data_IF_724550557839
#
_entry.id   IF_724550557839
#
_cell.length_a   1.000
_cell.length_b   1.000
_cell.length_c   1.000
_cell.angle_alpha   90.00
_cell.angle_beta   90.00
_cell.angle_gamma   90.00
#
_symmetry.space_group_name_H-M   'P 1'
#
loop_
_entity.id
_entity.type
_entity.pdbx_description
1 polymer ?
#
# COMPACT_ATOMS: atom_id res chain seq x y z
N UNK A 1 -8.86 15.24 -25.89
CA UNK A 1 -8.95 14.96 -24.84
C UNK A 1 -7.77 14.63 -24.04
N UNK A 2 -7.51 15.18 -22.97
CA UNK A 2 -6.29 14.78 -21.82
C UNK A 2 -7.01 13.37 -21.35
N UNK A 3 -5.81 12.17 -21.73
CA UNK A 3 -6.22 10.99 -21.04
C UNK A 3 -6.06 11.44 -19.06
N UNK A 4 -6.89 10.64 -18.44
CA UNK A 4 -7.21 10.98 -17.08
C UNK A 4 -5.74 10.17 -16.93
N UNK A 5 -4.89 10.89 -15.78
CA UNK A 5 -3.80 10.43 -15.01
C UNK A 5 -4.19 9.27 -14.31
N UNK A 6 -3.35 8.23 -14.39
CA UNK A 6 -3.44 6.65 -13.78
C UNK A 6 -2.99 7.19 -12.39
N UNK A 7 -3.84 6.96 -11.41
CA UNK A 7 -4.07 7.06 -9.94
C UNK A 7 -3.91 5.77 -9.75
N UNK A 8 -2.05 5.60 -8.50
CA UNK A 8 -1.70 4.48 -7.86
C UNK A 8 -1.60 5.42 -6.12
N UNK A 9 -1.90 4.58 -5.55
CA UNK A 9 -1.89 4.53 -4.20
C UNK A 9 -0.17 3.50 -3.33
N UNK A 10 0.32 4.38 -2.88
CA UNK A 10 1.64 3.36 -2.61
C UNK A 10 1.28 3.09 -0.85
N UNK A 11 1.47 1.64 -1.13
CA UNK A 11 0.63 1.26 0.62
C UNK A 11 2.77 -0.22 0.78
N UNK A 12 2.14 -0.14 1.95
CA UNK A 12 2.98 -1.45 2.48
C UNK A 12 2.78 -1.41 3.94
N UNK A 13 3.84 -1.91 4.48
CA UNK A 13 3.84 -2.00 6.42
C UNK A 13 4.74 -0.55 6.36
N UNK A 14 4.45 -0.39 7.83
CA UNK A 14 5.48 1.54 8.16
C UNK A 14 6.38 1.03 8.21
N UNK A 15 7.63 1.87 7.78
CA UNK A 15 8.99 2.19 7.61
C UNK A 15 9.84 1.50 6.74
N UNK A 16 8.74 1.17 5.33
CA UNK A 16 9.47 0.41 4.24
C UNK A 16 9.79 1.36 3.21
N UNK A 17 10.19 2.80 3.42
CA UNK A 17 10.39 3.62 2.83
C UNK A 17 9.51 4.52 1.53
N UNK A 18 8.20 4.06 1.91
CA UNK A 18 7.20 4.83 0.66
C UNK A 18 6.87 6.22 0.56
N UNK A 19 7.31 7.11 2.12
CA UNK A 19 7.49 8.41 1.56
C UNK A 19 8.75 8.77 1.22
N UNK A 20 9.53 8.22 1.50
CA UNK A 20 11.00 8.60 0.68
C UNK A 20 11.04 7.78 -0.47
N UNK A 21 10.49 7.00 -0.98
CA UNK A 21 10.15 6.59 -2.44
C UNK A 21 9.24 7.74 -3.74
N UNK A 22 8.33 8.59 -2.40
CA UNK A 22 8.04 9.02 -3.36
C UNK A 22 8.58 10.65 -3.76
N UNK A 23 8.94 11.16 -2.73
CA UNK A 23 10.62 12.50 -3.02
C UNK A 23 11.32 11.83 -3.55
N UNK A 24 12.28 10.85 -3.80
CA UNK A 24 12.79 10.44 -5.31
C UNK A 24 12.26 10.45 -6.38
N UNK A 25 11.22 9.87 -6.15
CA UNK A 25 10.32 9.94 -7.79
C UNK A 25 10.11 11.46 -8.01
N UNK A 26 9.84 12.36 -7.06
CA UNK A 26 9.18 13.61 -7.33
C UNK A 26 10.42 14.43 -7.35
N UNK A 27 11.35 14.11 -7.04
CA UNK A 27 12.59 15.06 -6.81
C UNK A 27 12.30 16.26 -5.63
N UNK A 28 11.38 16.36 -4.84
CA UNK A 28 10.46 16.65 -3.83
C UNK A 28 11.48 16.25 -2.54
N UNK A 29 12.13 17.22 -1.77
CA UNK A 29 13.09 16.83 -0.70
C UNK A 29 12.72 17.26 0.26
N UNK A 30 11.29 17.94 -0.01
CA UNK A 30 10.11 18.22 1.06
C UNK A 30 8.89 17.89 1.52
N UNK A 31 8.81 17.17 0.30
CA UNK A 31 7.60 16.08 0.12
C UNK A 31 7.70 15.15 1.09
N UNK A 32 6.20 15.15 2.22
CA UNK A 32 6.21 14.71 3.65
C UNK A 32 7.08 15.18 4.81
N UNK A 33 7.22 16.25 4.75
CA UNK A 33 7.92 16.73 5.44
C UNK A 33 6.69 17.59 6.43
N UNK A 34 5.89 17.25 7.05
CA UNK A 34 5.14 17.55 8.15
C UNK A 34 5.03 17.44 8.92
N UNK A 35 5.62 18.20 9.49
CA UNK A 35 5.97 18.31 11.57
C UNK A 35 6.06 17.04 12.16
N UNK A 36 7.13 17.28 13.05
CA UNK A 36 7.49 15.78 13.65
C UNK A 36 6.12 15.71 15.23
N UNK A 37 5.21 15.99 14.24
CA UNK A 37 4.12 15.72 15.50
C UNK A 37 3.36 14.17 15.79
N UNK A 38 3.12 13.75 16.52
CA UNK A 38 2.28 12.51 16.74
C UNK A 38 0.77 12.57 16.04
N UNK A 39 0.85 11.98 14.75
CA UNK A 39 -0.42 12.18 14.32
C UNK A 39 -0.48 12.23 12.71
N UNK A 40 0.57 13.13 12.36
CA UNK A 40 0.99 13.43 11.06
C UNK A 40 0.81 12.72 10.11
N UNK A 41 1.62 11.33 9.86
CA UNK A 41 1.07 10.48 8.96
C UNK A 41 -0.52 10.09 8.56
N UNK A 42 -1.28 10.91 9.31
CA UNK A 42 -3.01 10.52 9.13
C UNK A 42 -3.40 11.32 7.79
N UNK A 43 -2.34 12.35 6.97
CA UNK A 43 -2.82 12.28 5.87
C UNK A 43 -2.26 12.14 4.21
N UNK A 44 -3.56 11.59 3.59
CA UNK A 44 -2.68 11.10 2.33
C UNK A 44 -2.36 11.94 1.47
N UNK A 45 -1.29 12.02 1.44
CA UNK A 45 -0.78 13.23 0.27
C UNK A 45 -0.59 12.75 -0.45
N UNK A 46 -0.48 13.43 -2.19
CA UNK A 46 -0.65 12.92 -3.06
C UNK A 46 0.79 13.87 -4.19
N UNK A 47 1.27 13.42 -4.78
CA UNK A 47 2.30 13.49 -5.96
C UNK A 47 1.68 13.44 -7.31
N UNK A 48 2.31 14.36 -8.13
CA UNK A 48 1.71 14.24 -9.62
C UNK A 48 2.89 14.21 -10.58
N UNK A 49 3.23 13.60 -11.43
CA UNK A 49 4.35 12.94 -12.15
C UNK A 49 3.71 13.90 -13.56
N UNK A 50 4.83 14.64 -13.80
CA UNK A 50 3.91 15.32 -15.41
C UNK A 50 5.46 15.75 -16.49
N UNK A 51 4.79 14.71 -17.31
CA UNK A 51 5.76 14.91 -18.76
C UNK A 51 4.97 15.66 -19.53
N UNK A 52 6.03 16.64 -20.08
CA UNK A 52 5.46 17.59 -21.13
C UNK A 52 4.14 18.80 -20.72
N UNK A 53 4.10 18.91 -19.63
CA UNK A 53 2.98 19.89 -19.18
C UNK A 53 1.65 18.78 -18.78
N UNK A 54 1.79 17.84 -18.91
CA UNK A 54 0.30 16.85 -18.63
C UNK A 54 0.23 16.07 -17.84
N UNK A 55 -0.01 15.94 -17.01
CA UNK A 55 0.44 14.85 -15.63
C UNK A 55 -0.52 13.22 -16.01
N UNK A 56 0.80 12.68 -16.39
CA UNK A 56 0.67 10.97 -16.35
C UNK A 56 0.11 10.15 -15.38
N UNK A 57 0.83 10.34 -14.26
CA UNK A 57 0.52 9.64 -13.34
C UNK A 57 0.29 10.79 -11.49
N UNK A 58 -0.66 10.31 -10.75
CA UNK A 58 -0.99 10.45 -9.71
C UNK A 58 -0.56 9.51 -8.56
N UNK A 59 0.12 10.26 -7.77
CA UNK A 59 0.30 8.59 -6.38
C UNK A 59 0.69 9.33 -5.40
N UNK A 60 -0.50 8.65 -4.85
CA UNK A 60 -0.64 8.95 -2.99
C UNK A 60 0.01 8.25 -2.02
N UNK A 61 0.56 9.18 -0.99
CA UNK A 61 1.14 8.32 -0.02
C UNK A 61 -0.20 8.15 1.48
N UNK A 62 0.33 6.64 1.56
CA UNK A 62 -0.41 6.14 2.77
C UNK A 62 -0.01 5.94 4.38
N UNK A 63 -0.87 5.63 5.02
CA UNK A 63 0.06 5.52 6.26
C UNK A 63 0.28 3.86 6.11
N UNK A 64 1.50 3.60 6.71
CA UNK A 64 1.68 2.40 6.94
C UNK A 64 0.67 0.89 7.43
N UNK A 65 0.37 0.16 6.98
CA UNK A 65 -0.54 -0.70 7.66
C UNK A 65 0.28 -1.47 8.81
N UNK A 66 -0.14 -1.57 9.74
CA UNK A 66 0.35 -2.11 11.12
C UNK A 66 -0.65 -3.61 11.83
N UNK A 67 -2.02 -3.29 11.72
CA UNK A 67 -1.99 -4.72 12.22
C UNK A 67 -3.36 -5.80 11.14
N UNK A 68 -2.46 -6.26 10.25
CA UNK A 68 -3.68 -6.38 9.06
C UNK A 68 -4.31 -7.90 9.16
N UNK A 69 -3.39 -8.29 10.45
CA UNK A 69 -3.82 -10.57 10.48
C UNK A 69 -4.86 -9.72 11.96
N UNK A 70 -5.18 -8.78 12.59
CA UNK A 70 -6.31 -8.31 13.13
C UNK A 70 -7.42 -7.80 12.47
N UNK A 71 -7.21 -7.38 11.70
CA UNK A 71 -8.31 -6.55 10.82
C UNK A 71 -8.88 -7.84 9.63
N UNK A 72 -8.08 -8.72 8.97
CA UNK A 72 -8.46 -9.89 8.46
C UNK A 72 -9.77 -10.78 9.61
N UNK A 73 -9.18 -10.96 10.36
CA UNK A 73 -9.88 -11.94 11.98
C UNK A 73 -11.16 -10.93 11.87
N UNK A 74 -11.29 -10.16 11.97
CA UNK A 74 -12.18 -8.79 12.36
C UNK A 74 -13.39 -9.17 11.30
N UNK A 75 -12.63 -8.98 10.11
CA UNK A 75 -13.90 -8.81 8.65
C UNK A 75 -14.44 -9.96 8.50
N UNK A 76 -13.58 -11.19 9.05
CA UNK A 76 -14.29 -12.66 8.92
C UNK A 76 -15.34 -12.84 10.38
N UNK A 77 -15.60 -12.21 10.76
CA UNK A 77 -16.20 -11.93 12.12
C UNK A 77 -17.59 -10.94 11.80
N UNK A 78 -17.93 -10.44 10.72
CA UNK A 78 -18.68 -9.72 9.78
C UNK A 78 -19.06 -10.57 8.98
N UNK A 79 -18.62 -11.67 8.56
CA UNK A 79 -19.54 -12.29 7.57
C UNK A 79 -20.34 -13.58 8.57
N UNK A 80 -21.31 -14.06 8.06
CA UNK A 80 -22.08 -14.60 8.28
C UNK A 80 -21.43 -16.20 8.05
N UNK A 81 -21.57 -17.34 9.06
CA UNK A 81 -21.48 -18.94 8.43
C UNK A 81 -21.79 -19.21 6.85
N UNK A 82 -21.20 -19.87 6.40
CA UNK A 82 -21.69 -20.20 4.81
C UNK A 82 -22.11 -19.09 3.87
N UNK A 83 -21.93 -18.24 4.79
CA UNK A 83 -22.02 -16.68 3.84
C UNK A 83 -20.57 -16.80 2.61
N UNK A 84 -21.06 -16.10 1.37
CA UNK A 84 -20.11 -16.25 0.24
C UNK A 84 -19.97 -14.62 -0.25
N UNK A 85 -19.40 -13.77 0.57
CA UNK A 85 -18.88 -12.63 0.03
C UNK A 85 -17.67 -12.56 -0.47
N UNK A 86 -17.35 -11.63 -1.53
CA UNK A 86 -16.33 -11.30 -2.42
C UNK A 86 -15.08 -9.70 -1.67
N UNK A 87 -14.16 -9.99 -1.81
CA UNK A 87 -13.09 -8.49 -1.24
C UNK A 87 -13.92 -7.76 -1.33
N UNK A 88 -14.37 -6.70 -2.05
CA UNK A 88 -14.84 -5.43 -2.34
C UNK A 88 -16.39 -5.17 -1.05
N UNK A 89 -16.77 -6.40 -1.03
CA UNK A 89 -18.06 -6.48 -0.19
C UNK A 89 -17.10 -6.54 1.58
N UNK A 90 -16.28 -7.49 1.24
CA UNK A 90 -15.61 -7.47 2.92
C UNK A 90 -15.11 -5.94 3.28
N UNK A 91 -14.39 -5.38 2.47
CA UNK A 91 -14.12 -4.07 3.14
C UNK A 91 -15.17 -3.22 2.97
N UNK A 92 -16.26 -3.58 2.33
CA UNK A 92 -17.83 -2.42 2.62
C UNK A 92 -18.04 -2.59 3.81
N UNK A 93 -18.27 -3.43 4.28
CA UNK A 93 -19.01 -4.04 5.43
C UNK A 93 -17.80 -3.17 6.71
N UNK A 94 -16.45 -3.32 6.54
CA UNK A 94 -15.56 -3.22 7.41
C UNK A 94 -15.80 -1.39 7.29
N UNK A 95 -15.46 -1.10 6.34
CA UNK A 95 -15.59 0.37 6.40
C UNK A 95 -16.66 1.15 7.12
N UNK A 96 -18.09 0.53 7.04
CA UNK A 96 -19.11 0.98 7.63
C UNK A 96 -18.92 0.73 9.18
N UNK A 97 -18.04 -0.45 9.45
CA UNK A 97 -18.07 -0.72 11.09
C UNK A 97 -17.49 0.71 11.70
N UNK A 98 -18.05 0.62 12.92
CA UNK A 98 -16.98 1.46 14.13
C UNK A 98 -16.10 0.60 14.20
N UNK A 99 -15.11 -0.17 13.81
CA UNK A 99 -13.57 -0.27 13.78
C UNK A 99 -13.06 0.72 12.76
N UNK A 100 -13.44 0.63 12.09
CA UNK A 100 -12.55 1.33 10.79
C UNK A 100 -12.46 3.12 11.25
N UNK A 101 -13.19 3.58 12.24
CA UNK A 101 -13.25 4.61 13.12
C UNK A 101 -12.49 4.93 14.22
N UNK A 102 -12.59 3.58 14.83
CA UNK A 102 -11.63 3.60 16.11
C UNK A 102 -10.06 2.53 15.79
N UNK A 103 -10.17 1.56 16.10
CA UNK A 103 -8.78 0.41 16.39
C UNK A 103 -8.57 0.17 14.57
N UNK A 104 -8.95 0.13 13.48
CA UNK A 104 -8.41 0.25 12.09
C UNK A 104 -8.59 1.48 11.63
N UNK A 105 -8.65 2.30 12.09
CA UNK A 105 -8.75 3.63 11.39
C UNK A 105 -7.50 3.77 10.20
N UNK A 106 -6.20 3.03 11.00
CA UNK A 106 -5.15 3.83 9.53
C UNK A 106 -5.28 2.96 8.57
N UNK A 107 -5.57 1.34 8.66
CA UNK A 107 -6.13 0.87 7.78
C UNK A 107 -7.33 0.92 6.76
N UNK A 108 -8.26 1.25 7.88
CA UNK A 108 -9.86 2.10 6.71
C UNK A 108 -8.81 2.91 5.93
N UNK A 109 -8.21 3.97 5.73
CA UNK A 109 -7.55 5.00 5.43
C UNK A 109 -6.79 4.23 3.77
N UNK A 110 -5.88 3.62 4.24
CA UNK A 110 -5.00 3.26 3.12
C UNK A 110 -6.31 2.43 2.19
N UNK A 111 -7.33 1.35 3.26
CA UNK A 111 -7.85 0.68 2.01
C UNK A 111 -9.13 1.53 1.01
N UNK A 112 -9.39 2.69 1.52
CA UNK A 112 -10.19 3.62 0.74
C UNK A 112 -9.50 4.17 -0.24
N UNK A 113 -8.20 4.66 -0.04
CA UNK A 113 -7.18 5.52 -0.72
C UNK A 113 -7.15 4.63 -2.27
N UNK A 114 -7.01 3.07 -1.34
CA UNK A 114 -6.52 2.25 -2.67
C UNK A 114 -8.33 1.70 -3.75
N UNK A 115 -8.98 1.48 -3.20
CA UNK A 115 -10.12 1.72 -3.93
C UNK A 115 -10.39 3.15 -4.87
N UNK A 116 -10.10 3.99 -4.53
CA UNK A 116 -10.54 5.00 -4.88
C UNK A 116 -9.20 5.28 -5.78
N UNK A 117 -8.02 4.68 -6.60
CA UNK A 117 -7.06 4.53 -7.16
C UNK A 117 -7.28 3.56 -8.20
N UNK A 118 -6.72 3.59 -9.09
CA UNK A 118 -6.43 2.52 -10.49
C UNK A 118 -5.56 1.10 -9.97
N UNK A 119 -4.64 1.62 -9.27
CA UNK A 119 -3.75 0.50 -8.51
C UNK A 119 -2.96 0.70 -7.70
N UNK A 120 -2.77 0.03 -6.96
CA UNK A 120 -1.57 -0.12 -5.99
C UNK A 120 0.00 -0.32 -6.07
N UNK A 121 0.81 0.19 -5.31
CA UNK A 121 2.18 0.09 -5.71
C UNK A 121 2.76 -0.31 -4.01
N UNK A 122 2.66 -1.81 -3.84
CA UNK A 122 3.43 -2.72 -2.31
C UNK A 122 4.17 -2.41 -2.07
N UNK A 123 5.36 -1.48 -1.63
CA UNK A 123 6.61 -1.39 -0.80
C UNK A 123 6.77 -1.82 0.24
N UNK A 124 7.81 -2.84 -0.23
CA UNK A 124 8.42 -3.66 0.78
C UNK A 124 10.12 -3.34 1.03
N UNK A 125 10.63 -3.45 2.28
CA UNK A 125 12.04 -3.52 2.72
C UNK A 125 12.38 -4.73 2.24
N UNK A 126 13.75 -4.66 0.92
CA UNK A 126 14.10 -6.03 0.69
C UNK A 126 14.90 -6.48 1.82
N UNK A 127 15.36 -5.90 2.59
CA UNK A 127 16.47 -6.42 3.65
C UNK A 127 16.06 -6.73 4.96
N UNK A 128 14.27 -7.16 4.65
CA UNK A 128 14.06 -7.67 5.88
C UNK A 128 13.54 -8.98 5.61
N UNK A 129 13.41 -9.91 6.28
CA UNK A 129 12.96 -11.55 5.38
C UNK A 129 11.38 -11.39 5.27
N UNK A 130 11.18 -12.36 4.93
CA UNK A 130 9.80 -12.79 4.07
C UNK A 130 8.92 -13.24 5.30
N UNK A 131 7.83 -12.32 5.94
CA UNK A 131 7.40 -13.13 6.89
C UNK A 131 5.68 -12.73 6.54
N UNK A 132 4.76 -13.91 7.50
CA UNK A 132 3.40 -14.13 7.59
C UNK A 132 2.75 -12.45 7.37
N UNK A 133 2.89 -11.60 8.51
CA UNK A 133 2.71 -10.09 8.07
C UNK A 133 2.51 -9.75 6.69
N UNK A 134 3.50 -10.04 5.68
CA UNK A 134 3.28 -9.21 4.70
C UNK A 134 2.15 -10.16 3.51
N UNK A 135 2.11 -11.71 3.87
CA UNK A 135 1.21 -12.37 3.50
C UNK A 135 -0.43 -11.69 3.95
N UNK A 136 -0.63 -11.44 5.01
CA UNK A 136 -1.69 -10.93 5.74
C UNK A 136 -2.26 -9.48 5.54
N UNK A 137 -0.73 -8.76 4.56
CA UNK A 137 -0.95 -7.11 4.02
C UNK A 137 -0.98 -7.55 2.55
N UNK A 138 -0.90 -8.27 1.83
CA UNK A 138 -1.23 -8.44 0.43
C UNK A 138 -2.62 -9.06 0.14
N UNK A 139 -2.83 -10.47 1.25
CA UNK A 139 -4.27 -10.49 1.43
C UNK A 139 -5.34 -9.84 1.35
N UNK A 140 -5.39 -8.97 2.48
CA UNK A 140 -6.22 -7.44 2.64
C UNK A 140 -6.18 -6.72 1.60
N UNK A 141 -4.81 -6.08 1.21
CA UNK A 141 -4.96 -5.00 -0.27
C UNK A 141 -5.52 -5.96 -1.09
N UNK A 142 -5.50 -7.30 -1.58
CA UNK A 142 -6.12 -7.68 -2.69
C UNK A 142 -7.71 -8.04 -2.90
N UNK A 143 -8.20 -8.06 -1.62
CA UNK A 143 -9.55 -7.81 -0.79
C UNK A 143 -10.44 -6.15 -2.29
N UNK A 144 -9.14 -5.51 -2.00
CA UNK A 144 -10.16 -3.86 -2.89
C UNK A 144 -9.98 -4.41 -4.60
N UNK A 145 -9.52 -5.71 -5.25
CA UNK A 145 -9.95 -5.64 -6.61
C UNK A 145 -8.92 -4.86 -7.33
N UNK A 146 -8.21 -4.12 -6.57
CA UNK A 146 -7.08 -3.41 -7.79
C UNK A 146 -6.04 -3.77 -7.77
N UNK A 147 -5.49 -3.95 -9.20
CA UNK A 147 -3.88 -4.87 -9.16
C UNK A 147 -2.81 -3.89 -8.23
N UNK A 148 -2.49 -4.66 -7.75
CA UNK A 148 -1.05 -4.85 -6.99
C UNK A 148 0.43 -4.75 -7.76
N UNK A 149 1.50 -3.90 -7.74
CA UNK A 149 2.44 -3.80 -8.19
C UNK A 149 3.68 -3.94 -6.98
N UNK A 150 3.85 -5.06 -6.36
CA UNK A 150 5.05 -5.34 -5.92
C UNK A 150 6.56 -4.13 -5.84
N UNK A 151 6.78 -3.38 -5.31
CA UNK A 151 7.88 -2.89 -4.78
C UNK A 151 9.31 -2.94 -3.99
N UNK A 152 10.55 -3.94 -4.38
CA UNK A 152 11.33 -3.56 -3.75
C UNK A 152 12.16 -2.65 -3.17
N UNK A 153 11.92 -2.15 -1.93
CA UNK A 153 13.26 -1.09 -2.03
C UNK A 153 14.38 -1.53 -1.20
N UNK A 154 15.36 -0.42 -1.79
CA UNK A 154 16.62 -0.83 -1.02
C UNK A 154 17.54 -2.13 -1.21
N UNK A 155 17.51 -2.45 -2.61
CA UNK A 155 18.06 -3.60 -3.11
C UNK A 155 19.10 -3.56 -3.54
N UNK A 156 20.10 -2.36 -3.31
CA UNK A 156 21.46 -2.43 -3.13
C UNK A 156 21.74 -2.80 -2.10
N UNK A 157 21.67 -2.60 -0.53
CA UNK A 157 21.85 -3.14 0.69
C UNK A 157 22.54 -4.51 0.11
N UNK A 158 23.70 -4.57 0.71
CA UNK A 158 24.05 -6.47 1.26
C UNK A 158 23.45 -7.18 2.08
N UNK A 159 22.17 -6.66 2.54
CA UNK A 159 21.43 -7.44 3.31
C UNK A 159 20.36 -7.89 2.36
N UNK A 160 20.03 -7.68 1.35
CA UNK A 160 18.89 -7.56 0.68
C UNK A 160 18.62 -9.16 0.26
N UNK A 161 17.22 -9.26 0.32
CA UNK A 161 17.01 -10.52 0.04
C UNK A 161 15.76 -10.77 -1.12
N UNK A 162 16.73 -10.21 -2.04
CA UNK A 162 15.36 -10.14 -3.91
C UNK A 162 15.44 -11.06 -4.03
N UNK A 163 15.97 -12.26 -4.31
CA UNK A 163 15.25 -13.44 -5.03
C UNK A 163 14.34 -13.97 -3.91
N UNK A 164 14.86 -13.84 -2.40
CA UNK A 164 13.38 -14.68 -1.70
C UNK A 164 12.01 -13.68 -1.65
N UNK A 165 12.36 -12.66 -1.68
CA UNK A 165 10.95 -11.56 -2.12
C UNK A 165 10.33 -11.93 -3.51
N UNK A 166 11.29 -12.12 -4.67
CA UNK A 166 10.50 -12.33 -5.86
C UNK A 166 9.61 -13.99 -5.58
N UNK A 167 10.70 -14.78 -5.43
CA UNK A 167 10.00 -16.33 -4.94
C UNK A 167 8.74 -16.35 -4.21
N UNK A 168 8.48 -15.69 -2.98
CA UNK A 168 7.32 -15.48 -1.86
C UNK A 168 6.31 -14.68 -2.91
N UNK A 169 6.54 -13.63 -3.87
CA UNK A 169 5.51 -13.19 -3.77
C UNK A 169 5.03 -13.59 -5.65
N UNK A 170 6.13 -14.61 -6.29
CA UNK A 170 5.54 -15.68 -7.19
C UNK A 170 4.78 -16.57 -7.02
N UNK A 171 4.50 -17.35 -5.62
CA UNK A 171 3.46 -18.14 -4.68
C UNK A 171 2.46 -17.62 -4.71
N UNK A 172 2.43 -16.12 -4.64
CA UNK A 172 1.56 -15.21 -4.75
C UNK A 172 0.61 -14.82 -5.53
N UNK A 173 1.25 -15.04 -6.65
CA UNK A 173 0.47 -14.90 -7.88
C UNK A 173 1.21 -13.53 -8.61
N UNK A 174 2.21 -13.09 -7.73
CA UNK A 174 2.68 -11.57 -7.89
C UNK A 174 3.80 -11.41 -8.67
N UNK A 175 4.07 -11.80 -10.14
CA UNK A 175 5.26 -12.03 -10.86
C UNK A 175 5.95 -11.15 -11.23
N UNK A 176 5.04 -9.68 -11.58
CA UNK A 176 5.81 -8.42 -11.72
C UNK A 176 5.90 -7.94 -10.75
N UNK A 177 6.87 -7.33 -10.63
CA UNK A 177 7.67 -6.50 -9.56
C UNK A 177 8.76 -5.41 -10.44
N UNK A 178 8.58 -4.13 -9.37
CA UNK A 178 9.44 -3.07 -9.87
C UNK A 178 10.77 -3.18 -8.60
N UNK A 179 12.29 -3.09 -8.75
CA UNK A 179 13.21 -2.79 -8.03
C UNK A 179 13.70 -1.15 -7.96
N UNK A 180 13.88 -0.49 -6.61
CA UNK A 180 14.11 0.83 -5.91
C UNK A 180 14.97 0.85 -5.53
N UNK A 181 15.79 1.75 -4.84
CA UNK A 181 16.64 1.82 -4.18
C UNK A 181 16.53 3.47 -3.68
N UNK A 182 15.98 3.87 -2.48
CA UNK A 182 15.78 5.11 -2.28
C UNK A 182 17.22 5.31 -0.90
N UNK A 183 17.73 6.50 -1.57
CA UNK A 183 18.56 7.18 -0.98
C UNK A 183 18.89 8.21 0.26
#
# INVERSE_FOLDING_TARGET
MSAAALTLAVVGHTNTGKTSLLRTLTRDTEFGQVSNSPGTTRHVEGARLTVDGEALVELFDTPGLEDSMALLDFMDQLSQPGERIDGPERIRRFLESPAAQGRFEQEARVLRKLQSCDAGLYVVDARDPVLSKHKDELTLLAYSGRPLLPVLNFVRSPQARVQEWRSALARLGLHALAEFDTV
#
